data_IF_244342677324
#
_entry.id   IF_244342677324
#
_cell.length_a   1.000
_cell.length_b   1.000
_cell.length_c   1.000
_cell.angle_alpha   90.00
_cell.angle_beta   90.00
_cell.angle_gamma   90.00
#
_symmetry.space_group_name_H-M   'P 1'
#
loop_
_entity.id
_entity.type
_entity.pdbx_description
1 polymer ?
#
# COMPACT_ATOMS: atom_id res chain seq x y z
N UNK A 1 -26.64 3.81 38.07
CA UNK A 1 -25.03 3.63 38.36
C UNK A 1 -24.32 4.13 37.25
N UNK A 2 -23.76 4.56 36.96
CA UNK A 2 -22.23 4.84 35.60
C UNK A 2 -21.17 3.89 35.39
N UNK A 3 -20.29 3.37 36.57
CA UNK A 3 -19.38 2.63 37.09
C UNK A 3 -20.21 1.13 36.73
N UNK A 4 -21.14 0.28 37.09
CA UNK A 4 -21.52 -0.70 37.09
C UNK A 4 -21.94 -0.65 35.31
N UNK A 5 -22.61 -0.11 34.56
CA UNK A 5 -22.85 -0.26 33.45
C UNK A 5 -21.47 -0.13 32.13
N UNK A 6 -20.57 0.71 32.35
CA UNK A 6 -19.11 0.88 32.08
C UNK A 6 -18.40 -0.35 32.30
N UNK A 7 -18.61 -1.58 32.99
CA UNK A 7 -18.19 -2.77 33.30
C UNK A 7 -18.75 -3.82 32.67
N UNK A 8 -20.45 -3.71 32.74
CA UNK A 8 -21.04 -4.80 32.50
C UNK A 8 -20.96 -4.60 31.03
N UNK A 9 -20.78 -3.61 30.22
CA UNK A 9 -21.03 -3.76 28.60
C UNK A 9 -19.05 -3.74 27.96
N UNK A 10 -19.13 -4.29 26.88
CA UNK A 10 -17.78 -4.22 25.96
C UNK A 10 -17.93 -2.83 25.88
N UNK A 11 -16.48 -2.48 26.45
CA UNK A 11 -16.40 -0.84 25.84
C UNK A 11 -16.07 -0.68 24.01
N UNK A 12 -16.80 0.22 23.53
CA UNK A 12 -16.65 0.37 22.01
C UNK A 12 -15.31 -0.16 20.98
N UNK A 13 -14.10 0.60 21.71
CA UNK A 13 -12.67 -0.08 21.05
C UNK A 13 -12.18 -1.16 20.80
N UNK A 14 -13.52 -2.13 21.85
CA UNK A 14 -12.63 -3.86 21.70
C UNK A 14 -13.64 -4.27 21.36
N UNK A 15 -14.87 -3.60 20.45
CA UNK A 15 -15.68 -4.35 19.85
C UNK A 15 -15.09 -4.60 18.94
N UNK A 16 -15.96 -5.51 17.97
CA UNK A 16 -14.58 -6.16 16.75
C UNK A 16 -15.37 -5.43 15.17
N UNK A 17 -16.03 -4.83 15.60
CA UNK A 17 -16.68 -4.19 14.39
C UNK A 17 -15.85 -2.86 14.31
N UNK A 18 -15.11 -2.24 15.63
CA UNK A 18 -14.14 -1.42 15.99
C UNK A 18 -13.01 -1.46 15.30
N UNK A 19 -12.12 -2.59 15.61
CA UNK A 19 -10.71 -2.95 15.11
C UNK A 19 -10.67 -3.30 14.55
N UNK A 20 -12.03 -4.32 13.94
CA UNK A 20 -11.38 -5.40 12.73
C UNK A 20 -12.20 -4.72 11.65
N UNK A 21 -13.03 -3.21 11.50
CA UNK A 21 -13.10 -2.39 10.60
C UNK A 21 -12.30 -2.35 9.26
N UNK A 22 -11.20 -2.33 9.46
CA UNK A 22 -10.17 -2.80 7.72
C UNK A 22 -9.64 -3.91 7.67
N UNK A 23 -10.34 -4.69 6.15
CA UNK A 23 -9.36 -5.79 6.65
C UNK A 23 -7.89 -5.48 5.97
N UNK A 24 -6.88 -6.23 6.43
CA UNK A 24 -5.47 -6.29 6.29
C UNK A 24 -5.07 -6.50 5.23
N UNK A 25 -4.95 -5.01 4.36
CA UNK A 25 -4.85 -4.76 2.68
C UNK A 25 -3.22 -5.16 2.67
N UNK A 26 -2.52 -5.35 3.54
CA UNK A 26 -1.09 -5.92 3.13
C UNK A 26 -1.11 -7.15 3.16
N UNK A 27 -1.95 -8.25 3.76
CA UNK A 27 -2.09 -9.50 3.11
C UNK A 27 -2.52 -9.75 2.26
N UNK A 28 -3.28 -8.97 1.17
CA UNK A 28 -3.88 -9.19 -0.26
C UNK A 28 -3.45 -8.70 -0.94
N UNK A 29 -2.66 -7.43 -0.83
CA UNK A 29 -1.66 -7.23 -1.49
C UNK A 29 -0.01 -8.05 -1.56
N UNK A 30 0.43 -8.13 -0.53
CA UNK A 30 1.30 -9.32 -0.98
C UNK A 30 1.28 -10.23 -0.94
N UNK A 31 -0.04 -11.31 -1.14
CA UNK A 31 -0.19 -12.45 -0.94
C UNK A 31 -0.51 -12.38 -2.67
N UNK A 32 -1.33 -11.37 -3.56
CA UNK A 32 -1.33 -11.27 -5.17
C UNK A 32 -0.09 -10.82 -5.89
N UNK A 33 0.40 -9.88 -4.98
CA UNK A 33 2.10 -9.90 -5.54
C UNK A 33 2.97 -10.97 -5.92
N UNK A 34 2.96 -11.92 -4.65
CA UNK A 34 3.50 -13.34 -4.71
C UNK A 34 3.47 -14.46 -5.98
N UNK A 35 1.50 -14.04 -5.98
CA UNK A 35 1.34 -15.11 -6.80
C UNK A 35 1.81 -14.34 -8.37
N UNK A 36 1.38 -13.33 -8.43
CA UNK A 36 1.91 -12.93 -9.89
C UNK A 36 3.46 -13.44 -10.42
N UNK A 37 4.12 -12.98 -9.27
CA UNK A 37 5.65 -13.15 -9.26
C UNK A 37 5.91 -14.78 -9.74
N UNK A 38 4.72 -15.29 -9.11
CA UNK A 38 4.94 -17.04 -9.56
C UNK A 38 4.50 -16.95 -10.53
N UNK A 39 3.61 -16.35 -11.52
CA UNK A 39 3.17 -16.66 -12.48
C UNK A 39 1.77 -17.26 -12.28
N UNK A 40 1.13 -17.33 -11.34
CA UNK A 40 0.05 -17.77 -10.93
C UNK A 40 -1.72 -17.15 -10.74
N UNK A 41 -1.11 -15.47 -10.77
CA UNK A 41 -1.96 -14.45 -10.80
C UNK A 41 -1.61 -13.79 -12.50
N UNK A 42 -2.62 -13.19 -12.17
CA UNK A 42 -1.91 -11.78 -13.40
C UNK A 42 -2.75 -10.60 -12.99
N UNK A 43 -2.15 -9.19 -12.82
CA UNK A 43 -2.88 -8.21 -12.48
C UNK A 43 -2.34 -7.59 -13.39
N UNK A 44 -2.91 -6.87 -14.49
CA UNK A 44 -3.68 -6.61 -15.93
C UNK A 44 -3.29 -4.86 -15.50
N UNK A 45 -3.44 -4.30 -14.57
CA UNK A 45 -3.26 -3.06 -13.67
C UNK A 45 -2.12 -2.73 -13.42
N UNK A 46 -1.28 -3.64 -12.26
CA UNK A 46 0.52 -3.66 -12.60
C UNK A 46 1.18 -3.72 -13.70
N UNK A 47 0.37 -4.63 -14.64
CA UNK A 47 0.99 -5.04 -16.08
C UNK A 47 1.17 -3.38 -16.87
N UNK A 48 -0.20 -2.90 -16.62
CA UNK A 48 -0.46 -1.22 -17.42
C UNK A 48 0.82 -0.58 -16.77
N UNK A 49 0.68 -0.03 -15.49
CA UNK A 49 1.62 0.58 -14.54
C UNK A 49 3.09 0.40 -15.23
N UNK A 50 3.41 -0.90 -15.38
CA UNK A 50 5.08 -1.50 -15.43
C UNK A 50 5.46 -0.95 -17.19
N UNK A 51 4.51 -0.99 -17.86
CA UNK A 51 4.78 -0.97 -19.34
C UNK A 51 4.43 0.55 -19.36
N UNK A 52 3.87 1.61 -18.76
CA UNK A 52 3.91 2.78 -18.78
C UNK A 52 5.30 3.28 -18.05
N UNK A 53 5.50 2.77 -16.97
CA UNK A 53 7.22 3.10 -16.35
C UNK A 53 7.83 3.18 -17.80
N UNK A 54 7.77 1.91 -18.03
CA UNK A 54 9.00 1.28 -19.38
C UNK A 54 9.14 2.32 -20.47
N UNK A 55 7.88 3.21 -20.66
CA UNK A 55 8.56 4.07 -21.70
C UNK A 55 7.99 5.34 -21.08
N UNK A 56 8.16 6.11 -19.73
CA UNK A 56 8.59 7.00 -18.96
C UNK A 56 10.18 7.10 -18.99
N UNK A 57 10.83 5.88 -18.89
CA UNK A 57 12.09 5.73 -18.72
C UNK A 57 12.77 6.05 -20.21
N UNK A 58 12.12 5.91 -21.25
CA UNK A 58 12.92 5.32 -22.62
C UNK A 58 12.67 7.13 -23.12
N UNK A 59 12.07 8.15 -22.58
CA UNK A 59 11.27 9.20 -22.59
C UNK A 59 12.20 10.16 -21.80
N UNK A 60 13.07 9.55 -21.27
CA UNK A 60 14.12 10.55 -20.56
C UNK A 60 13.40 10.95 -19.12
N UNK A 61 12.21 10.30 -18.49
CA UNK A 61 11.29 11.11 -17.57
C UNK A 61 11.20 9.74 -16.89
N UNK A 62 12.70 9.64 -16.46
CA UNK A 62 12.37 8.21 -15.46
C UNK A 62 12.23 8.67 -14.17
N UNK A 63 12.19 8.25 -12.43
CA UNK A 63 12.37 8.99 -11.56
C UNK A 63 13.86 9.04 -11.11
N UNK A 64 14.54 9.69 -10.72
CA UNK A 64 15.56 10.42 -10.42
C UNK A 64 16.24 9.54 -9.60
N UNK A 65 17.78 9.11 -9.60
CA UNK A 65 17.89 8.31 -8.15
C UNK A 65 17.72 9.06 -7.11
N UNK A 66 17.33 8.27 -5.95
CA UNK A 66 17.64 9.10 -4.73
C UNK A 66 18.52 9.88 -3.82
N UNK A 67 18.59 11.38 -3.71
CA UNK A 67 19.71 12.15 -3.89
C UNK A 67 20.46 12.97 -5.30
N UNK A 68 19.55 12.26 -6.37
CA UNK A 68 20.42 12.94 -7.88
C UNK A 68 19.16 14.05 -8.32
N UNK A 69 18.18 14.10 -7.55
CA UNK A 69 16.86 15.59 -7.66
C UNK A 69 17.66 16.42 -8.17
N UNK A 70 16.03 17.66 -8.85
CA UNK A 70 16.91 18.72 -8.85
C UNK A 70 17.57 19.36 -8.18
N UNK A 71 17.07 19.70 -7.07
CA UNK A 71 18.16 20.31 -5.61
C UNK A 71 19.38 20.04 -5.58
N UNK A 72 19.49 18.64 -5.76
CA UNK A 72 21.41 18.55 -6.13
C UNK A 72 22.16 18.52 -7.33
N UNK A 73 21.48 18.86 -7.94
CA UNK A 73 22.03 18.95 -9.49
C UNK A 73 22.60 20.89 -9.44
N UNK A 74 21.50 21.61 -8.21
CA UNK A 74 21.91 23.06 -8.24
C UNK A 74 22.65 23.14 -7.13
N UNK A 75 23.30 22.53 -6.72
CA UNK A 75 24.16 22.91 -5.94
C UNK A 75 25.79 22.88 -5.87
N UNK A 76 26.21 21.92 -7.04
CA UNK A 76 26.95 22.33 -8.09
C UNK A 76 27.59 22.85 -8.59
#
# INVERSE_FOLDING_TARGET
MKVVKLFSEQPLAKRKETYDWYPNHNTYFALMGTLRFLGLYRDEHQDFRDEQLRLKKLRGKGKPRKGEGKRAMKKK
#
